data_IF_636450145529
#
_entry.id   IF_636450145529
#
_cell.length_a   1.000
_cell.length_b   1.000
_cell.length_c   1.000
_cell.angle_alpha   90.00
_cell.angle_beta   90.00
_cell.angle_gamma   90.00
#
_symmetry.space_group_name_H-M   'P 1'
#
loop_
_entity.id
_entity.type
_entity.pdbx_description
1 polymer ?
#
# COMPACT_ATOMS: atom_id res chain seq x y z
N UNK A 1 -22.41 -13.32 13.16
CA UNK A 1 -21.43 -13.60 13.41
C UNK A 1 -20.29 -14.57 13.33
N UNK A 2 -19.52 -14.91 12.64
CA UNK A 2 -18.65 -15.82 12.25
C UNK A 2 -17.40 -15.92 13.30
N UNK A 3 -16.54 -16.95 13.79
CA UNK A 3 -15.72 -17.20 14.55
C UNK A 3 -14.62 -16.39 13.94
N UNK A 4 -14.61 -15.59 13.08
CA UNK A 4 -13.14 -14.91 12.04
C UNK A 4 -13.65 -13.04 12.67
N UNK A 5 -14.94 -12.92 12.79
CA UNK A 5 -15.40 -11.26 13.31
C UNK A 5 -15.38 -11.39 14.62
N UNK A 6 -15.02 -12.11 15.41
CA UNK A 6 -15.08 -12.05 17.15
C UNK A 6 -13.31 -12.40 17.37
N UNK A 7 -12.72 -13.01 16.37
CA UNK A 7 -11.04 -12.55 16.67
C UNK A 7 -10.82 -11.43 16.01
N UNK A 8 -11.36 -10.86 14.80
CA UNK A 8 -10.77 -9.82 14.18
C UNK A 8 -11.36 -8.56 15.31
N UNK A 9 -12.33 -8.89 16.15
CA UNK A 9 -12.55 -7.21 17.01
C UNK A 9 -11.74 -7.49 18.66
N UNK A 10 -11.93 -8.60 18.93
CA UNK A 10 -11.01 -8.53 19.79
C UNK A 10 -9.00 -8.34 19.55
N UNK A 11 -8.59 -9.01 18.69
CA UNK A 11 -6.83 -8.87 18.40
C UNK A 11 -6.51 -8.04 17.61
N UNK A 12 -7.41 -6.89 16.73
CA UNK A 12 -7.23 -6.55 15.79
C UNK A 12 -7.37 -7.06 14.03
N UNK A 13 -7.00 -6.16 12.98
CA UNK A 13 -6.25 -6.92 11.72
C UNK A 13 -5.10 -6.87 12.10
N UNK A 14 -4.43 -8.12 11.05
CA UNK A 14 -3.40 -8.41 11.13
C UNK A 14 -2.82 -7.34 9.84
N UNK A 15 -1.70 -6.55 10.05
CA UNK A 15 -1.16 -5.93 8.84
C UNK A 15 -0.30 -6.79 7.79
N UNK A 16 0.12 -7.90 8.00
CA UNK A 16 0.86 -9.00 7.29
C UNK A 16 -0.08 -9.81 6.53
N UNK A 17 -1.02 -10.07 6.90
CA UNK A 17 -2.29 -11.11 6.15
C UNK A 17 -2.99 -10.04 4.96
N UNK A 18 -3.56 -9.05 5.56
CA UNK A 18 -4.06 -7.90 4.71
C UNK A 18 -3.16 -7.84 3.81
N UNK A 19 -1.72 -7.47 3.90
CA UNK A 19 -1.10 -7.01 2.63
C UNK A 19 -0.62 -8.12 1.64
N UNK A 20 -0.17 -9.19 2.35
CA UNK A 20 -0.49 -10.25 1.45
C UNK A 20 -1.77 -10.79 0.21
N UNK A 21 -3.06 -10.63 1.31
CA UNK A 21 -4.65 -11.08 0.61
C UNK A 21 -4.49 -9.35 -0.95
N UNK A 22 -4.00 -8.72 -0.27
CA UNK A 22 -3.96 -7.05 -1.57
C UNK A 22 -3.26 -7.48 -2.60
N UNK A 23 -2.18 -7.84 -1.96
CA UNK A 23 -0.50 -8.25 -3.24
C UNK A 23 -1.60 -9.90 -3.98
N UNK A 24 -2.35 -10.46 -3.66
CA UNK A 24 -2.69 -11.68 -4.28
C UNK A 24 -4.13 -10.90 -5.16
N UNK A 25 -5.19 -10.26 -4.58
CA UNK A 25 -5.93 -9.80 -5.50
C UNK A 25 -5.31 -8.78 -6.55
N UNK A 26 -4.29 -7.85 -6.33
CA UNK A 26 -3.48 -7.52 -7.10
C UNK A 26 -3.06 -7.99 -8.56
N UNK A 27 -2.10 -9.04 -7.72
CA UNK A 27 -1.78 -9.98 -8.84
C UNK A 27 -2.56 -10.58 -9.92
N UNK A 28 -4.01 -11.03 -9.80
CA UNK A 28 -5.38 -11.53 -10.43
C UNK A 28 -5.30 -10.78 -11.00
N UNK A 29 -5.73 -9.25 -10.71
CA UNK A 29 -6.54 -8.31 -11.42
C UNK A 29 -5.50 -8.25 -12.65
N UNK A 30 -3.98 -8.22 -12.52
CA UNK A 30 -2.75 -7.71 -13.14
C UNK A 30 -3.07 -8.94 -14.00
N UNK A 31 -3.07 -9.73 -13.75
CA UNK A 31 -3.21 -11.04 -15.00
C UNK A 31 -4.27 -11.18 -15.77
N UNK A 32 -5.75 -10.44 -14.96
CA UNK A 32 -6.88 -10.24 -16.07
C UNK A 32 -6.61 -9.63 -17.23
N UNK A 33 -6.09 -8.63 -16.34
CA UNK A 33 -5.98 -7.00 -17.28
C UNK A 33 -5.06 -7.77 -18.43
N UNK A 34 -3.69 -8.34 -18.63
CA UNK A 34 -2.62 -8.72 -19.47
C UNK A 34 -3.55 -9.88 -20.49
N UNK A 35 -4.70 -10.60 -20.03
CA UNK A 35 -5.32 -11.50 -20.48
C UNK A 35 -6.33 -10.72 -21.52
N UNK A 36 -6.90 -9.66 -21.17
CA UNK A 36 -7.77 -8.76 -21.80
C UNK A 36 -7.33 -8.10 -22.93
N UNK A 37 -6.70 -7.61 -22.80
CA UNK A 37 -5.18 -6.61 -23.66
C UNK A 37 -5.12 -7.75 -24.69
N UNK A 38 -4.12 -9.07 -24.33
CA UNK A 38 -4.01 -10.32 -25.14
C UNK A 38 -5.20 -10.51 -26.45
N UNK A 39 -6.58 -10.44 -25.70
CA UNK A 39 -7.75 -10.52 -26.34
C UNK A 39 -8.13 -9.48 -27.47
N UNK A 40 -8.00 -8.36 -26.59
CA UNK A 40 -8.23 -7.15 -27.79
C UNK A 40 -7.53 -7.50 -28.78
N UNK A 41 -6.17 -7.20 -28.51
CA UNK A 41 -5.40 -7.23 -29.39
C UNK A 41 -5.07 -8.42 -31.22
N UNK A 42 -5.61 -9.53 -30.51
CA UNK A 42 -6.33 -10.39 -31.53
C UNK A 42 -6.98 -10.27 -32.22
N UNK A 43 -8.24 -9.57 -30.85
CA UNK A 43 -9.15 -9.37 -32.29
C UNK A 43 -9.26 -7.90 -33.50
N UNK A 44 -8.24 -7.35 -32.69
CA UNK A 44 -7.89 -5.71 -33.52
C UNK A 44 -6.54 -6.69 -35.26
N UNK A 45 -6.16 -7.38 -34.89
CA UNK A 45 -5.37 -8.10 -36.37
C UNK A 45 -6.24 -9.00 -36.86
N UNK A 46 -7.73 -9.71 -36.64
CA UNK A 46 -8.36 -10.62 -36.84
C UNK A 46 -9.09 -9.47 -37.93
N UNK A 47 -9.27 -8.57 -37.38
CA UNK A 47 -10.37 -7.06 -38.13
C UNK A 47 -9.25 -6.36 -39.57
N UNK A 48 -8.17 -6.41 -39.17
CA UNK A 48 -7.21 -5.44 -39.81
C UNK A 48 -7.03 -6.67 -40.96
N UNK A 49 -6.91 -7.78 -41.11
CA UNK A 49 -6.88 -8.69 -41.84
C UNK A 49 -7.93 -9.09 -42.49
N UNK A 50 -9.19 -8.89 -42.30
CA UNK A 50 -10.62 -9.00 -42.75
C UNK A 50 -11.16 -8.16 -43.92
N UNK A 51 -10.16 -6.75 -43.53
CA UNK A 51 -10.05 -5.57 -43.84
C UNK A 51 -9.57 -5.49 -45.32
N UNK A 52 -8.48 -5.95 -45.02
CA UNK A 52 -7.03 -5.87 -46.02
C UNK A 52 -7.88 -7.41 -47.27
N UNK A 53 -8.21 -8.73 -46.52
CA UNK A 53 -8.97 -9.22 -47.74
C UNK A 53 -10.30 -8.48 -48.65
N UNK A 54 -10.54 -7.75 -47.71
CA UNK A 54 -11.67 -6.84 -48.46
C UNK A 54 -11.38 -6.52 -49.63
N UNK A 55 -10.31 -5.40 -49.00
CA UNK A 55 -9.61 -4.93 -50.31
C UNK A 55 -9.05 -5.39 -51.38
N UNK A 56 -8.85 -6.30 -51.26
CA UNK A 56 -7.90 -6.92 -52.74
C UNK A 56 -8.79 -7.53 -53.06
N UNK A 57 -9.93 -8.24 -52.39
CA UNK A 57 -10.76 -9.07 -52.83
C UNK A 57 -12.14 -8.01 -54.21
N UNK A 58 -11.89 -6.53 -53.35
CA UNK A 58 -12.84 -5.77 -54.01
C UNK A 58 -12.06 -5.10 -55.59
N UNK A 59 -10.43 -4.59 -54.78
CA UNK A 59 -9.55 -4.84 -56.29
C UNK A 59 -10.26 -5.18 -57.84
N UNK A 60 -9.46 -6.56 -56.98
CA UNK A 60 -9.47 -7.68 -58.37
C UNK A 60 -10.66 -7.89 -58.62
N UNK A 61 -12.24 -7.51 -57.96
CA UNK A 61 -13.58 -7.65 -58.67
C UNK A 61 -13.55 -6.59 -60.11
N UNK A 62 -13.79 -5.36 -59.45
CA UNK A 62 -13.30 -4.37 -60.44
C UNK A 62 -11.93 -4.66 -61.27
N UNK A 63 -10.93 -4.71 -61.25
CA UNK A 63 -10.10 -5.16 -62.57
C UNK A 63 -10.76 -6.45 -63.48
N UNK A 64 -11.28 -7.32 -62.92
CA UNK A 64 -12.24 -8.02 -63.51
C UNK A 64 -12.97 -7.48 -64.35
N UNK A 65 -13.61 -6.27 -63.98
CA UNK A 65 -15.13 -5.83 -65.16
C UNK A 65 -14.35 -4.61 -65.67
N UNK A 66 -13.86 -3.68 -65.48
CA UNK A 66 -12.86 -3.26 -66.15
C UNK A 66 -12.20 -3.59 -67.06
N UNK A 67 -11.39 -4.98 -67.36
CA UNK A 67 -10.69 -5.59 -68.25
C UNK A 67 -11.91 -6.37 -69.02
N UNK A 68 -12.96 -6.51 -69.10
CA UNK A 68 -14.05 -7.32 -69.36
C UNK A 68 -14.51 -6.32 -70.15
N UNK A 69 -14.63 -4.83 -69.43
CA UNK A 69 -15.53 -4.10 -70.67
C UNK A 69 -14.40 -3.59 -71.01
N UNK A 70 -13.27 -3.31 -71.18
CA UNK A 70 -12.16 -2.88 -72.01
C UNK A 70 -11.78 -3.87 -73.21
N UNK A 71 -12.02 -5.34 -72.97
CA UNK A 71 -12.01 -5.84 -74.48
C UNK A 71 -13.50 -5.82 -74.87
N UNK A 72 -14.46 -6.20 -74.54
CA UNK A 72 -15.71 -5.59 -75.17
C UNK A 72 -15.79 -4.86 -75.78
N UNK A 73 -15.76 -3.35 -75.35
CA UNK A 73 -15.52 -2.03 -76.56
C UNK A 73 -14.32 -1.96 -77.46
N UNK A 74 -13.23 -2.67 -77.29
CA UNK A 74 -12.09 -3.27 -78.38
C UNK A 74 -12.77 -4.06 -79.50
N UNK A 75 -13.26 -5.06 -79.30
CA UNK A 75 -13.83 -5.96 -80.18
C UNK A 75 -15.05 -5.36 -80.68
N UNK A 76 -16.32 -4.51 -80.09
CA UNK A 76 -17.42 -4.08 -80.40
C UNK A 76 -16.33 -2.54 -81.63
N UNK A 77 -15.31 -2.22 -81.39
CA UNK A 77 -15.14 -0.69 -82.13
C UNK A 77 -14.26 -1.28 -83.61
N UNK A 78 -13.43 -2.61 -83.17
CA UNK A 78 -13.11 -3.49 -84.54
C UNK A 78 -14.12 -3.76 -85.51
N UNK A 79 -15.09 -4.37 -84.75
CA UNK A 79 -16.53 -4.93 -86.34
C UNK A 79 -17.00 -3.79 -87.06
N UNK A 80 -17.13 -2.47 -86.41
CA UNK A 80 -17.51 -1.43 -86.42
C UNK A 80 -16.81 -0.51 -87.40
N UNK A 81 -15.83 0.02 -86.83
CA UNK A 81 -14.60 0.86 -87.42
C UNK A 81 -13.60 0.13 -88.72
N UNK A 82 -13.39 -1.17 -87.87
CA UNK A 82 -12.29 -1.81 -89.02
C UNK A 82 -10.73 -1.72 -88.82
N UNK A 83 -10.79 -1.05 -87.76
CA UNK A 83 -9.21 -0.28 -87.48
C UNK A 83 -8.19 -1.62 -86.75
N UNK A 84 -7.05 -1.78 -87.58
CA UNK A 84 -6.46 -2.75 -86.57
C UNK A 84 -6.15 -2.44 -85.29
N UNK A 85 -6.13 -1.66 -85.04
CA UNK A 85 -5.44 -0.97 -83.69
C UNK A 85 -6.15 -1.77 -82.40
N UNK A 86 -7.55 -1.90 -82.83
CA UNK A 86 -8.49 -2.49 -81.74
C UNK A 86 -8.42 -3.81 -82.01
N UNK A 87 -8.38 -4.40 -82.30
CA UNK A 87 -7.61 -5.79 -82.90
C UNK A 87 -6.57 -6.25 -81.93
N UNK A 88 -5.50 -5.21 -81.97
CA UNK A 88 -4.04 -5.32 -81.81
C UNK A 88 -4.67 -5.21 -79.98
N UNK A 89 -5.52 -4.24 -79.57
CA UNK A 89 -5.19 -3.42 -78.31
C UNK A 89 -5.77 -4.84 -77.38
N UNK A 90 -7.39 -5.01 -77.90
CA UNK A 90 -8.11 -6.44 -77.61
C UNK A 90 -6.79 -7.60 -77.03
N UNK A 91 -6.17 -7.74 -78.08
CA UNK A 91 -5.14 -9.45 -77.82
C UNK A 91 -4.17 -8.68 -77.54
N UNK A 92 -3.54 -7.77 -76.92
CA UNK A 92 -2.53 -7.09 -75.87
C UNK A 92 -3.66 -6.78 -74.56
N UNK A 93 -4.11 -7.23 -74.19
CA UNK A 93 -4.97 -6.93 -72.83
C UNK A 93 -5.22 -8.76 -72.62
N UNK A 94 -5.87 -9.31 -73.71
CA UNK A 94 -6.31 -10.76 -73.21
C UNK A 94 -4.87 -11.90 -73.46
N UNK A 95 -3.87 -11.24 -73.78
CA UNK A 95 -2.71 -12.72 -73.62
C UNK A 95 -1.29 -11.74 -73.04
N UNK A 96 -0.82 -10.72 -73.25
CA UNK A 96 -0.24 -9.93 -72.09
C UNK A 96 -0.59 -9.39 -70.99
N UNK A 97 -1.10 -8.48 -70.73
CA UNK A 97 -1.31 -7.74 -69.51
C UNK A 97 -2.53 -8.75 -68.81
N UNK A 98 -3.44 -9.35 -69.07
CA UNK A 98 -4.12 -10.30 -68.52
C UNK A 98 -4.76 -9.94 -67.96
N UNK A 99 -5.39 -8.83 -67.29
CA UNK A 99 -5.94 -8.28 -66.09
C UNK A 99 -6.80 -9.30 -65.44
N UNK A 100 -7.76 -10.08 -66.42
CA UNK A 100 -8.85 -10.74 -65.57
C UNK A 100 -8.21 -12.60 -64.69
N UNK A 101 -7.27 -12.44 -65.18
CA UNK A 101 -6.47 -14.20 -64.87
C UNK A 101 -5.78 -13.35 -63.78
N UNK A 102 -5.08 -12.74 -63.85
CA UNK A 102 -3.94 -12.24 -62.86
C UNK A 102 -5.06 -11.89 -61.60
N UNK A 103 -6.25 -10.93 -61.54
CA UNK A 103 -7.15 -10.80 -60.61
C UNK A 103 -7.66 -12.38 -60.10
N UNK A 104 -8.25 -12.93 -60.62
CA UNK A 104 -8.29 -14.18 -60.36
C UNK A 104 -7.23 -15.31 -59.35
N UNK A 105 -6.50 -15.31 -60.10
CA UNK A 105 -4.80 -15.78 -59.44
C UNK A 105 -4.92 -15.08 -58.04
N UNK A 106 -4.97 -13.84 -58.16
CA UNK A 106 -4.59 -13.57 -56.90
C UNK A 106 -5.77 -13.33 -55.60
N UNK A 107 -7.13 -13.70 -56.06
CA UNK A 107 -8.16 -13.76 -55.05
C UNK A 107 -7.67 -15.50 -54.93
N UNK A 108 -7.58 -16.30 -55.78
CA UNK A 108 -7.78 -17.56 -55.32
C UNK A 108 -6.51 -18.24 -54.41
N UNK A 109 -5.42 -17.24 -54.26
CA UNK A 109 -3.98 -17.39 -53.34
C UNK A 109 -4.42 -16.91 -52.19
N UNK A 110 -5.54 -16.19 -52.05
CA UNK A 110 -5.92 -15.85 -50.21
C UNK A 110 -7.13 -16.32 -49.79
N UNK A 111 -8.43 -16.44 -50.51
CA UNK A 111 -9.76 -17.32 -50.04
C UNK A 111 -10.44 -18.03 -51.49
N UNK A 112 -9.77 -19.56 -51.47
CA UNK A 112 -9.83 -20.04 -52.57
C UNK A 112 -11.52 -20.97 -52.31
N UNK A 113 -12.00 -20.71 -51.20
CA UNK A 113 -13.11 -21.51 -50.63
C UNK A 113 -14.62 -20.48 -50.21
N UNK A 114 -14.29 -19.10 -50.61
CA UNK A 114 -15.11 -18.21 -50.35
C UNK A 114 -16.51 -18.06 -51.54
N UNK A 115 -17.45 -17.92 -50.95
CA UNK A 115 -18.68 -18.05 -51.87
C UNK A 115 -18.55 -16.47 -52.67
N UNK A 116 -17.79 -15.34 -52.62
CA UNK A 116 -17.59 -14.57 -53.25
C UNK A 116 -16.34 -14.72 -54.34
N UNK A 117 -15.41 -15.64 -54.08
CA UNK A 117 -14.39 -16.51 -55.40
C UNK A 117 -15.45 -17.37 -56.46
N UNK A 118 -16.46 -17.88 -55.64
CA UNK A 118 -17.39 -18.54 -56.60
C UNK A 118 -18.30 -17.96 -57.34
N UNK A 119 -19.07 -16.68 -57.00
CA UNK A 119 -19.22 -15.93 -58.22
C UNK A 119 -17.98 -14.86 -58.93
N UNK A 120 -17.13 -15.20 -58.72
CA UNK A 120 -16.00 -14.24 -59.26
C UNK A 120 -15.96 -15.66 -60.39
N UNK A 121 -15.16 -16.45 -60.09
CA UNK A 121 -15.26 -18.11 -61.38
C UNK A 121 -16.26 -18.17 -62.03
N UNK A 122 -17.69 -17.43 -61.37
CA UNK A 122 -18.72 -17.64 -62.68
C UNK A 122 -18.54 -16.75 -63.39
N UNK A 123 -18.54 -15.28 -62.80
CA UNK A 123 -18.18 -14.29 -64.12
C UNK A 123 -16.79 -13.94 -64.83
N UNK A 124 -15.70 -14.93 -64.55
CA UNK A 124 -14.79 -15.12 -65.34
C UNK A 124 -15.17 -16.58 -66.44
N UNK A 125 -15.81 -17.73 -66.38
CA UNK A 125 -16.83 -18.61 -66.90
C UNK A 125 -17.72 -17.90 -68.46
N UNK A 126 -18.22 -16.58 -67.75
CA UNK A 126 -19.39 -16.24 -68.43
C UNK A 126 -18.48 -15.24 -69.25
N UNK A 127 -17.41 -14.73 -69.12
CA UNK A 127 -16.07 -13.39 -69.97
C UNK A 127 -15.46 -14.24 -71.05
N UNK A 128 -15.05 -15.67 -70.09
CA UNK A 128 -14.44 -16.47 -71.68
C UNK A 128 -15.50 -16.80 -72.44
N UNK A 129 -16.81 -17.07 -72.36
CA UNK A 129 -18.07 -17.60 -73.14
C UNK A 129 -17.93 -16.30 -74.19
N UNK A 130 -18.24 -15.19 -73.74
CA UNK A 130 -18.47 -13.93 -74.67
C UNK A 130 -17.36 -13.73 -75.69
N UNK A 131 -15.94 -13.95 -74.93
CA UNK A 131 -14.68 -13.76 -75.92
C UNK A 131 -15.04 -14.63 -77.29
N UNK A 132 -15.41 -16.11 -77.15
CA UNK A 132 -15.68 -16.95 -78.29
C UNK A 132 -16.90 -16.48 -79.06
N UNK A 133 -17.73 -15.69 -78.73
CA UNK A 133 -18.37 -14.76 -79.44
C UNK A 133 -17.93 -13.58 -80.13
N UNK A 134 -17.08 -12.89 -79.49
CA UNK A 134 -16.33 -11.56 -79.87
C UNK A 134 -14.89 -12.56 -80.86
N UNK A 135 -14.58 -13.40 -80.95
CA UNK A 135 -13.51 -13.89 -81.47
C UNK A 135 -13.98 -14.32 -83.18
N UNK A 136 -15.71 -14.51 -83.02
CA UNK A 136 -16.19 -14.75 -84.06
C UNK A 136 -16.58 -13.84 -85.04
N UNK A 137 -16.92 -12.74 -84.20
CA UNK A 137 -17.22 -11.76 -85.15
C UNK A 137 -16.10 -10.72 -85.66
N UNK A 138 -15.12 -10.88 -84.49
CA UNK A 138 -13.62 -10.38 -84.79
C UNK A 138 -13.39 -11.07 -86.22
N UNK A 139 -13.20 -12.57 -86.42
CA UNK A 139 -12.94 -13.42 -87.29
C UNK A 139 -13.60 -13.12 -88.56
N UNK A 140 -15.08 -12.68 -88.71
CA UNK A 140 -16.05 -12.29 -89.61
C UNK A 140 -15.41 -11.11 -90.39
N UNK A 141 -15.25 -10.11 -89.36
CA UNK A 141 -14.19 -8.65 -89.99
C UNK A 141 -13.17 -9.13 -90.72
N UNK A 142 -12.40 -9.29 -89.62
CA UNK A 142 -11.09 -9.65 -90.59
C UNK A 142 -11.47 -10.44 -91.85
N UNK A 143 -11.63 -11.73 -92.14
CA UNK A 143 -11.97 -12.50 -93.49
C UNK A 143 -12.52 -11.21 -94.38
N UNK A 144 -13.56 -10.07 -94.04
CA UNK A 144 -14.01 -9.67 -95.04
C UNK A 144 -13.34 -8.32 -95.58
N UNK A 145 -12.17 -7.56 -94.43
CA UNK A 145 -11.16 -6.94 -94.94
C UNK A 145 -10.05 -7.98 -95.84
N UNK A 146 -10.02 -8.94 -95.81
CA UNK A 146 -9.12 -9.54 -96.67
C UNK A 146 -7.46 -9.86 -95.88
N UNK A 147 -8.02 -9.15 -94.63
CA UNK A 147 -6.51 -9.57 -93.70
C UNK A 147 -5.99 -10.53 -93.39
N UNK A 148 -4.82 -11.13 -94.01
CA UNK A 148 -4.38 -12.60 -94.13
C UNK A 148 -3.43 -12.17 -92.04
N UNK A 149 -3.20 -11.79 -91.75
CA UNK A 149 -2.72 -11.69 -90.11
C UNK A 149 -3.56 -11.66 -88.73
N UNK A 150 -3.54 -13.09 -89.17
CA UNK A 150 -4.87 -13.65 -88.51
C UNK A 150 -4.31 -13.90 -86.47
N UNK A 151 -4.66 -13.10 -85.63
CA UNK A 151 -4.03 -13.78 -84.40
C UNK A 151 -3.83 -14.82 -83.90
N UNK A 152 -2.86 -15.02 -83.03
CA UNK A 152 -2.61 -16.89 -82.41
C UNK A 152 -3.88 -17.24 -82.17
N UNK A 153 -4.67 -16.42 -80.96
CA UNK A 153 -6.25 -16.99 -80.37
C UNK A 153 -6.95 -17.43 -81.82
N UNK A 154 -6.89 -16.38 -82.64
CA UNK A 154 -8.13 -16.99 -83.16
C UNK A 154 -7.92 -17.83 -84.82
N UNK A 155 -6.44 -18.30 -84.60
CA UNK A 155 -6.59 -19.17 -85.74
C UNK A 155 -7.54 -20.50 -85.59
N UNK A 156 -7.87 -20.68 -84.51
CA UNK A 156 -8.78 -21.81 -84.53
C UNK A 156 -10.28 -21.69 -84.69
N UNK A 157 -10.29 -20.20 -84.90
CA UNK A 157 -11.84 -19.51 -84.99
C UNK A 157 -12.37 -19.99 -86.06
N UNK A 158 -12.75 -21.30 -86.28
CA UNK A 158 -13.41 -21.69 -87.97
C UNK A 158 -15.01 -20.75 -88.55
N UNK A 159 -15.03 -20.13 -89.36
CA UNK A 159 -16.82 -19.74 -89.41
C UNK A 159 -17.56 -20.97 -89.98
N UNK A 160 -18.40 -20.67 -90.27
CA UNK A 160 -19.48 -21.74 -90.73
C UNK A 160 -19.22 -21.78 -92.30
N UNK A 161 -19.67 -23.16 -92.17
CA UNK A 161 -19.44 -22.50 -94.25
C UNK A 161 -20.41 -22.27 -94.56
N UNK A 162 -21.60 -21.43 -93.94
CA UNK A 162 -22.49 -20.53 -94.55
C UNK A 162 -21.88 -19.44 -94.61
N UNK A 163 -21.22 -18.62 -93.25
CA UNK A 163 -20.78 -17.35 -92.98
C UNK A 163 -19.76 -17.21 -94.05
N UNK A 164 -18.86 -18.25 -94.69
CA UNK A 164 -17.70 -18.15 -95.60
C UNK A 164 -18.16 -18.34 -96.84
N UNK A 165 -19.05 -18.46 -97.58
CA UNK A 165 -19.74 -17.96 -98.29
C UNK A 165 -20.60 -16.34 -98.77
N UNK A 166 -20.38 -16.08 -97.37
CA UNK A 166 -21.00 -14.75 -97.39
C UNK A 166 -20.25 -13.55 -97.91
N UNK A 167 -21.14 -12.61 -98.93
CA UNK A 167 -19.93 -11.08 -99.01
C UNK A 167 -19.16 -10.65 -98.42
N UNK A 168 -18.44 -9.81 -98.55
CA UNK A 168 -17.52 -9.26 -97.57
C UNK A 168 -18.37 -8.44 -96.77
N UNK A 169 -19.43 -7.81 -97.42
CA UNK A 169 -20.26 -6.28 -96.60
C UNK A 169 -21.31 -7.35 -95.67
N UNK A 170 -21.93 -8.35 -96.16
CA UNK A 170 -22.83 -9.33 -95.74
C UNK A 170 -21.83 -10.23 -94.04
N UNK A 171 -20.57 -10.34 -94.07
CA UNK A 171 -20.05 -10.77 -93.21
C UNK A 171 -19.83 -9.53 -92.33
N UNK A 172 -19.26 -8.50 -92.77
CA UNK A 172 -19.21 -7.24 -92.08
C UNK A 172 -20.83 -6.97 -90.74
N UNK A 173 -21.37 -6.73 -91.78
CA UNK A 173 -23.26 -6.70 -90.87
C UNK A 173 -23.02 -8.02 -90.18
N UNK A 174 -23.13 -9.10 -90.46
CA UNK A 174 -22.96 -10.12 -89.09
C UNK A 174 -22.22 -9.68 -88.08
N UNK A 175 -20.77 -9.70 -88.38
CA UNK A 175 -20.01 -9.33 -87.38
C UNK A 175 -20.87 -7.93 -85.92
N UNK A 176 -20.87 -7.03 -86.86
CA UNK A 176 -21.68 -6.18 -86.14
C UNK A 176 -22.71 -6.69 -85.35
N UNK A 177 -23.81 -7.08 -86.01
CA UNK A 177 -24.76 -7.43 -85.20
C UNK A 177 -24.59 -8.54 -84.22
N UNK A 178 -23.51 -9.52 -84.55
CA UNK A 178 -23.27 -10.84 -83.16
C UNK A 178 -23.15 -10.01 -81.80
N UNK A 179 -22.05 -8.64 -82.36
CA UNK A 179 -21.81 -7.42 -81.04
C UNK A 179 -22.88 -6.64 -80.22
N UNK A 180 -23.83 -6.41 -80.86
CA UNK A 180 -24.80 -6.02 -80.67
C UNK A 180 -26.10 -6.36 -80.48
N UNK A 181 -26.54 -7.77 -80.85
CA UNK A 181 -27.88 -8.40 -80.72
C UNK A 181 -28.25 -8.61 -78.85
N UNK A 182 -29.18 -8.90 -78.69
CA UNK A 182 -29.64 -9.09 -77.41
C UNK A 182 -29.19 -10.41 -76.63
N UNK A 183 -28.30 -11.51 -76.92
CA UNK A 183 -27.95 -12.23 -76.37
C UNK A 183 -26.60 -11.74 -76.03
N UNK A 184 -26.19 -11.25 -76.67
CA UNK A 184 -24.37 -10.39 -76.61
C UNK A 184 -24.98 -9.53 -75.11
N UNK A 185 -25.49 -8.37 -75.47
CA UNK A 185 -26.15 -8.05 -74.19
C UNK A 185 -26.97 -8.54 -72.86
N UNK A 186 -27.15 -9.85 -73.36
CA UNK A 186 -27.91 -10.93 -72.18
C UNK A 186 -25.87 -10.89 -71.18
N UNK A 187 -25.48 -12.17 -72.06
CA UNK A 187 -24.08 -12.63 -71.49
C UNK A 187 -23.16 -11.46 -70.98
N UNK A 188 -22.72 -9.93 -71.33
CA UNK A 188 -22.79 -8.78 -71.11
C UNK A 188 -22.73 -8.98 -69.27
N UNK A 189 -24.66 -8.56 -69.29
CA UNK A 189 -24.88 -8.22 -68.20
C UNK A 189 -25.24 -9.37 -66.82
N UNK A 190 -25.13 -10.32 -67.46
CA UNK A 190 -24.36 -11.49 -66.38
C UNK A 190 -23.20 -11.94 -65.74
N UNK A 191 -22.08 -11.32 -66.72
CA UNK A 191 -21.24 -10.95 -65.72
C UNK A 191 -20.75 -10.04 -64.94
N UNK A 192 -21.48 -8.88 -65.78
CA UNK A 192 -21.55 -7.14 -64.69
C UNK A 192 -22.68 -7.53 -63.02
N UNK A 193 -23.91 -8.85 -63.23
CA UNK A 193 -24.60 -8.98 -62.26
C UNK A 193 -23.64 -9.62 -61.51
N UNK A 194 -23.16 -10.93 -61.87
CA UNK A 194 -22.28 -12.11 -61.08
C UNK A 194 -20.94 -11.34 -60.19
N UNK A 195 -20.32 -9.96 -60.71
CA UNK A 195 -19.28 -8.91 -60.24
C UNK A 195 -20.01 -8.31 -59.42
N UNK A 196 -21.33 -7.59 -59.41
CA UNK A 196 -21.97 -7.17 -58.50
C UNK A 196 -21.95 -7.52 -57.63
N UNK A 197 -22.78 -8.76 -57.64
CA UNK A 197 -23.25 -9.99 -56.36
C UNK A 197 -22.23 -10.60 -55.68
N UNK A 198 -20.94 -10.55 -56.15
CA UNK A 198 -19.68 -11.09 -55.79
C UNK A 198 -19.46 -9.79 -54.71
N UNK A 199 -19.38 -8.20 -55.20
CA UNK A 199 -19.10 -7.23 -54.45
C UNK A 199 -19.76 -7.34 -52.95
N UNK A 200 -21.30 -7.72 -53.47
CA UNK A 200 -22.13 -7.50 -52.43
C UNK A 200 -21.74 -8.00 -51.40
N UNK A 201 -21.73 -9.82 -51.45
CA UNK A 201 -21.05 -10.69 -50.62
C UNK A 201 -20.49 -10.31 -49.47
N UNK A 202 -19.21 -9.80 -50.27
CA UNK A 202 -17.82 -9.32 -49.71
C UNK A 202 -18.50 -8.03 -48.90
N UNK A 203 -19.24 -6.92 -48.94
CA UNK A 203 -19.67 -6.34 -48.45
C UNK A 203 -20.56 -6.57 -47.04
N UNK A 204 -21.09 -7.30 -47.44
CA UNK A 204 -22.11 -7.88 -46.54
C UNK A 204 -21.36 -8.62 -45.39
N UNK A 205 -20.33 -9.60 -46.05
CA UNK A 205 -19.32 -10.50 -44.72
C UNK A 205 -18.30 -9.77 -44.20
N UNK A 206 -17.67 -8.35 -44.68
CA UNK A 206 -16.77 -7.21 -44.25
C UNK A 206 -17.82 -6.82 -42.95
N UNK A 207 -18.75 -6.31 -43.18
CA UNK A 207 -19.77 -5.26 -42.73
C UNK A 207 -20.44 -5.97 -40.79
N UNK A 208 -20.46 -7.05 -41.40
CA UNK A 208 -21.46 -8.09 -40.40
C UNK A 208 -19.86 -8.67 -39.46
N UNK A 209 -18.58 -8.83 -39.71
CA UNK A 209 -17.62 -9.28 -39.33
C UNK A 209 -16.72 -7.52 -38.06
N UNK A 210 -16.97 -6.54 -39.24
CA UNK A 210 -16.74 -5.32 -38.56
C UNK A 210 -17.37 -5.28 -37.32
N UNK A 211 -18.90 -5.21 -37.47
CA UNK A 211 -19.77 -4.96 -36.38
C UNK A 211 -19.79 -5.70 -35.31
N UNK A 212 -19.24 -7.53 -35.04
CA UNK A 212 -18.98 -8.21 -34.79
C UNK A 212 -17.97 -7.62 -33.67
N UNK A 213 -16.81 -7.00 -34.40
CA UNK A 213 -15.72 -7.18 -34.17
C UNK A 213 -15.42 -5.51 -32.96
N UNK A 214 -16.03 -4.77 -33.57
CA UNK A 214 -16.16 -3.50 -32.88
C UNK A 214 -17.19 -3.93 -31.72
N UNK A 215 -18.27 -5.03 -31.75
CA UNK A 215 -18.81 -4.89 -30.38
C UNK A 215 -18.22 -5.56 -29.10
N UNK A 216 -17.69 -6.47 -29.72
CA UNK A 216 -16.48 -6.71 -29.49
C UNK A 216 -15.24 -6.12 -28.31
N UNK A 217 -14.57 -5.60 -29.72
CA UNK A 217 -13.65 -4.77 -28.85
C UNK A 217 -14.01 -3.86 -27.58
N UNK A 218 -15.46 -3.20 -28.28
CA UNK A 218 -15.83 -2.08 -27.09
C UNK A 218 -16.22 -2.69 -25.87
N UNK A 219 -16.64 -3.73 -25.80
CA UNK A 219 -17.05 -4.82 -24.59
C UNK A 219 -15.84 -5.08 -23.80
N UNK A 220 -14.11 -5.15 -24.94
CA UNK A 220 -13.34 -5.55 -23.89
C UNK A 220 -12.28 -4.20 -23.27
N UNK A 221 -12.83 -3.19 -24.31
CA UNK A 221 -12.41 -1.93 -23.94
C UNK A 221 -13.34 -1.48 -22.74
N UNK A 222 -14.13 -1.55 -22.31
CA UNK A 222 -15.27 -1.32 -20.83
C UNK A 222 -14.54 -2.69 -19.76
N UNK A 223 -13.89 -3.41 -20.09
CA UNK A 223 -13.75 -4.80 -19.49
C UNK A 223 -12.32 -4.04 -18.75
N UNK A 224 -11.58 -4.17 -19.92
CA UNK A 224 -9.48 -3.37 -19.45
C UNK A 224 -10.09 -1.89 -18.22
N UNK A 225 -11.22 -0.96 -18.59
CA UNK A 225 -11.11 0.14 -18.23
C UNK A 225 -11.86 -0.14 -16.30
N UNK A 226 -12.73 -1.03 -16.36
CA UNK A 226 -13.49 -1.76 -15.15
C UNK A 226 -11.89 -2.22 -14.04
N UNK A 227 -11.39 -2.72 -14.99
CA UNK A 227 -10.13 -3.70 -13.98
C UNK A 227 -9.22 -2.39 -14.01
N UNK A 228 -8.92 -1.73 -14.85
CA UNK A 228 -7.80 -0.39 -14.56
C UNK A 228 -8.51 0.45 -12.73
N UNK A 229 -10.10 0.50 -13.02
CA UNK A 229 -10.27 1.34 -12.09
C UNK A 229 -10.38 0.60 -10.86
N UNK A 230 -10.75 -0.57 -10.39
CA UNK A 230 -10.65 -1.50 -9.46
C UNK A 230 -9.14 -1.67 -9.03
N UNK A 231 -7.71 -2.45 -9.97
CA UNK A 231 -7.03 -2.12 -9.48
C UNK A 231 -5.86 -0.85 -8.94
N UNK A 232 -6.69 0.29 -9.83
CA UNK A 232 -6.28 1.82 -8.72
C UNK A 232 -7.13 1.95 -7.90
N UNK A 233 -8.15 1.83 -6.91
CA UNK A 233 -8.78 1.63 -5.58
C UNK A 233 -7.87 0.52 -4.71
N UNK A 234 -8.02 -0.49 -5.36
CA UNK A 234 -7.09 -1.82 -4.39
C UNK A 234 -5.99 -0.96 -4.06
N UNK A 235 -4.96 -0.03 -4.88
CA UNK A 235 -3.87 0.52 -4.34
C UNK A 235 -4.19 1.68 -3.46
N UNK A 236 -5.13 2.82 -3.30
CA UNK A 236 -5.31 3.55 -3.02
C UNK A 236 -5.78 2.77 -1.24
N UNK A 237 -6.82 2.01 -1.33
CA UNK A 237 -7.13 1.31 0.23
C UNK A 237 -5.79 0.73 0.68
N UNK A 238 -5.17 0.07 -0.47
CA UNK A 238 -3.59 -0.61 0.39
C UNK A 238 -3.22 0.59 1.32
N UNK A 239 -2.15 2.23 0.46
CA UNK A 239 -1.78 3.01 1.03
C UNK A 239 -2.66 3.31 2.29
N UNK A 240 -3.96 3.73 2.51
CA UNK A 240 -4.80 3.96 3.25
C UNK A 240 -4.52 3.29 4.87
N UNK A 241 -4.94 1.96 4.13
CA UNK A 241 -4.77 0.87 5.68
C UNK A 241 -3.56 0.83 6.13
N UNK A 242 -2.16 0.83 5.07
CA UNK A 242 -0.94 0.73 5.89
C UNK A 242 -0.51 2.34 6.47
N UNK A 243 -1.03 3.44 6.08
CA UNK A 243 -0.99 4.63 6.65
C UNK A 243 -1.70 4.74 8.16
N UNK A 244 -2.78 4.25 8.17
CA UNK A 244 -3.73 4.47 9.15
C UNK A 244 -3.32 2.82 10.32
N UNK A 245 -3.01 1.82 10.08
CA UNK A 245 -3.46 1.09 10.82
C UNK A 245 -1.55 0.69 10.86
N UNK A 246 -0.80 1.39 10.15
CA UNK A 246 1.03 0.95 10.41
C UNK A 246 1.81 1.78 10.88
N UNK A 247 1.86 3.05 9.54
CA UNK A 247 2.68 4.03 9.82
C UNK A 247 2.22 5.04 11.45
N UNK A 248 0.91 5.76 11.22
CA UNK A 248 0.31 6.49 12.27
C UNK A 248 0.51 5.79 13.82
N UNK A 249 0.43 4.94 13.81
CA UNK A 249 0.17 3.99 15.32
C UNK A 249 2.24 4.22 15.70
N UNK A 250 2.81 3.80 14.93
CA UNK A 250 4.15 3.70 14.71
C UNK A 250 4.50 5.28 15.30
N UNK A 251 4.74 6.37 14.41
CA UNK A 251 4.77 7.66 14.60
C UNK A 251 4.76 8.46 16.01
N UNK A 252 3.21 7.92 16.77
CA UNK A 252 2.28 8.00 17.96
C UNK A 252 3.39 7.58 19.19
N UNK A 253 3.76 6.36 18.67
CA UNK A 253 4.55 5.53 19.87
C UNK A 253 6.20 6.03 19.82
N UNK A 254 6.30 6.31 18.52
CA UNK A 254 7.76 7.35 18.86
C UNK A 254 7.73 8.64 19.55
N UNK A 255 6.38 9.86 19.23
CA UNK A 255 6.19 10.69 20.36
C UNK A 255 6.22 10.35 22.01
N UNK A 256 5.48 9.02 22.65
CA UNK A 256 5.35 8.83 23.63
C UNK A 256 6.33 8.25 24.08
N UNK A 257 6.90 7.49 23.18
CA UNK A 257 8.28 7.33 24.08
C UNK A 257 9.39 8.29 24.55
N UNK A 258 9.37 9.44 23.33
CA UNK A 258 10.40 10.63 23.55
C UNK A 258 9.77 11.43 25.08
N UNK A 259 8.60 11.38 25.51
CA UNK A 259 7.64 11.88 26.57
C UNK A 259 7.91 11.29 27.42
N UNK A 260 8.49 9.98 27.60
CA UNK A 260 8.53 9.09 28.84
C UNK A 260 7.23 8.20 29.34
N UNK A 261 6.21 7.89 28.64
CA UNK A 261 4.59 7.89 28.57
C UNK A 261 4.28 6.62 28.20
N UNK A 262 4.00 5.61 28.31
CA UNK A 262 2.95 4.72 28.14
C UNK A 262 2.93 4.85 26.69
N UNK A 263 2.93 4.03 25.61
CA UNK A 263 1.96 3.35 24.54
C UNK A 263 0.64 3.17 24.00
N UNK A 264 0.10 3.86 23.18
CA UNK A 264 -1.26 3.77 23.07
C UNK A 264 -1.40 2.29 22.19
N UNK A 265 -2.17 1.40 23.14
CA UNK A 265 -2.54 0.04 22.05
C UNK A 265 -3.47 0.18 21.52
N UNK A 266 -3.15 0.90 19.80
CA UNK A 266 -3.91 1.21 18.71
C UNK A 266 -2.59 0.54 17.43
N UNK A 267 -4.17 0.75 16.68
CA UNK A 267 -3.51 -0.13 15.56
C UNK A 267 -3.42 -1.76 15.00
N UNK A 268 -2.98 -2.10 13.78
CA UNK A 268 -2.59 -3.72 13.97
C UNK A 268 -2.15 -4.06 14.88
N UNK A 269 -2.51 -5.37 14.78
CA UNK A 269 -2.28 -6.75 15.98
C UNK A 269 -0.98 -6.74 15.77
N UNK A 270 0.05 -6.87 15.31
CA UNK A 270 1.43 -6.61 15.21
C UNK A 270 1.69 -5.60 16.06
N UNK A 271 1.24 -4.53 16.10
CA UNK A 271 1.51 -3.26 16.70
C UNK A 271 0.84 -2.93 18.01
N UNK A 272 -0.40 -3.80 18.01
CA UNK A 272 -1.57 -3.63 19.99
C UNK A 272 -0.45 -4.55 20.46
N UNK A 273 0.25 -5.28 20.16
CA UNK A 273 1.26 -6.85 20.27
C UNK A 273 2.22 -5.98 21.14
N UNK A 274 2.68 -5.21 20.30
CA UNK A 274 4.64 -4.62 20.77
C UNK A 274 3.95 -3.63 21.74
N UNK A 275 3.23 -2.69 21.78
CA UNK A 275 2.47 -1.32 22.77
C UNK A 275 2.46 -2.20 23.44
N UNK A 276 2.18 -3.67 23.93
CA UNK A 276 1.26 -3.99 25.04
C UNK A 276 2.63 -4.78 25.71
N UNK A 277 3.42 -5.34 25.02
CA UNK A 277 4.78 -5.79 25.82
C UNK A 277 5.81 -4.16 25.69
N UNK A 278 5.76 -3.46 25.50
CA UNK A 278 6.56 -2.27 25.80
C UNK A 278 5.95 -1.97 27.28
N UNK A 279 4.73 -1.66 26.94
CA UNK A 279 4.42 -0.77 28.18
C UNK A 279 4.47 -1.80 29.84
N UNK A 280 4.13 -3.30 30.04
CA UNK A 280 4.88 -4.19 30.65
C UNK A 280 5.90 -3.95 30.85
N UNK A 281 7.30 -3.38 30.09
CA UNK A 281 8.25 -3.76 30.40
C UNK A 281 8.66 -2.04 31.14
N UNK A 282 7.93 -0.95 30.28
CA UNK A 282 8.08 0.37 30.58
C UNK A 282 7.68 0.29 32.33
N UNK A 283 6.45 -0.21 32.70
CA UNK A 283 6.32 -0.51 34.24
C UNK A 283 7.05 -1.05 35.41
N UNK A 284 7.52 -1.94 34.68
CA UNK A 284 8.81 -2.62 35.80
C UNK A 284 9.80 -1.58 36.16
N UNK A 285 10.12 -1.25 34.74
CA UNK A 285 11.62 -0.58 35.14
C UNK A 285 11.19 0.95 35.89
N UNK A 286 10.31 1.58 35.32
CA UNK A 286 9.80 2.45 36.50
C UNK A 286 9.46 2.12 37.76
N UNK A 287 9.13 1.22 38.36
CA UNK A 287 8.71 0.81 39.53
C UNK A 287 10.03 0.21 40.21
N UNK A 288 11.36 -0.47 39.21
CA UNK A 288 12.33 -0.84 39.58
C UNK A 288 13.04 0.76 39.71
N UNK A 289 13.29 1.46 38.98
CA UNK A 289 13.80 2.32 39.34
C UNK A 289 13.18 3.70 41.02
N UNK A 290 12.05 3.56 41.06
CA UNK A 290 11.15 4.06 42.21
C UNK A 290 11.82 3.09 43.79
N UNK A 291 11.60 1.93 43.54
CA UNK A 291 12.47 1.21 44.49
C UNK A 291 13.71 1.36 44.84
N UNK A 292 14.61 1.38 43.64
CA UNK A 292 16.28 1.68 43.50
C UNK A 292 16.60 3.63 44.58
N UNK A 293 15.39 3.99 44.11
CA UNK A 293 15.18 5.67 45.10
C UNK A 293 14.97 5.22 46.55
N UNK A 294 14.09 4.70 46.18
CA UNK A 294 14.01 4.52 47.71
C UNK A 294 14.62 4.24 48.69
N UNK A 295 15.39 2.72 48.12
CA UNK A 295 16.66 2.02 48.90
C UNK A 295 17.69 3.18 49.33
N UNK A 296 18.12 3.65 47.97
CA UNK A 296 19.13 4.99 48.27
C UNK A 296 18.98 5.47 49.21
N UNK A 297 17.97 6.52 49.63
CA UNK A 297 17.56 7.51 50.44
C UNK A 297 16.57 7.00 51.76
N UNK A 298 16.38 5.92 52.17
CA UNK A 298 16.00 4.99 53.42
C UNK A 298 16.53 4.16 53.84
N UNK A 299 16.71 3.85 55.25
CA UNK A 299 17.12 3.05 55.83
C UNK A 299 16.44 1.63 55.91
N UNK A 300 16.71 0.35 55.58
CA UNK A 300 16.82 -0.33 55.16
C UNK A 300 15.88 -0.95 56.54
N UNK A 301 16.52 -1.13 58.00
CA UNK A 301 15.90 -1.46 58.99
C UNK A 301 14.71 -0.79 59.71
N UNK A 302 14.79 0.74 59.44
CA UNK A 302 13.72 1.57 60.24
C UNK A 302 12.69 2.12 59.13
N UNK A 303 13.40 1.98 58.04
CA UNK A 303 12.42 2.37 56.98
C UNK A 303 12.35 3.99 56.84
N UNK A 304 12.42 4.84 57.64
CA UNK A 304 12.94 6.18 57.83
C UNK A 304 13.87 6.29 56.75
N UNK A 305 14.31 8.06 56.87
CA UNK A 305 15.32 8.47 55.45
C UNK A 305 16.91 7.90 56.34
N UNK A 306 17.89 7.42 55.01
CA UNK A 306 18.89 7.04 55.82
C UNK A 306 20.03 8.35 55.70
N UNK A 307 21.13 8.37 55.89
CA UNK A 307 22.34 9.43 56.01
C UNK A 307 22.59 10.33 54.76
N UNK A 308 22.47 9.35 53.18
CA UNK A 308 21.92 9.92 51.86
C UNK A 308 20.65 10.83 52.36
N UNK A 309 19.80 10.32 52.20
CA UNK A 309 18.10 10.40 52.73
C UNK A 309 18.34 12.20 53.22
N UNK A 310 19.12 12.36 54.49
CA UNK A 310 19.55 13.36 55.15
C UNK A 310 20.24 14.45 54.74
N UNK A 311 21.39 13.93 53.65
CA UNK A 311 21.71 14.98 53.23
C UNK A 311 21.86 15.33 51.97
N UNK A 312 20.27 15.10 51.47
CA UNK A 312 19.42 15.09 50.56
C UNK A 312 18.82 16.60 50.87
N UNK A 313 17.92 16.10 52.01
CA UNK A 313 16.85 16.75 52.36
C UNK A 313 17.54 18.14 53.56
N UNK A 314 18.79 17.94 53.94
CA UNK A 314 19.14 19.01 54.79
C UNK A 314 19.86 20.64 53.81
N UNK A 315 19.63 20.15 52.53
CA UNK A 315 20.37 20.93 51.03
C UNK A 315 18.75 21.43 50.21
N UNK A 316 17.48 21.34 51.09
CA UNK A 316 16.31 21.64 50.38
C UNK A 316 15.39 22.51 51.33
N UNK A 317 16.22 22.35 52.73
CA UNK A 317 14.85 22.90 54.02
C UNK A 317 14.94 24.35 53.57
N UNK A 318 13.95 24.79 53.98
CA UNK A 318 13.97 26.25 54.25
C UNK A 318 14.14 26.84 55.85
N UNK A 319 15.20 27.02 55.85
CA UNK A 319 15.62 27.03 57.61
C UNK A 319 14.85 28.45 58.53
N UNK A 320 14.63 29.23 57.67
CA UNK A 320 13.96 30.10 58.39
C UNK A 320 12.58 29.69 58.93
N UNK A 321 12.11 28.40 59.24
CA UNK A 321 10.66 28.15 59.65
C UNK A 321 11.18 26.24 59.75
N UNK A 322 12.27 25.87 59.97
CA UNK A 322 12.62 24.30 60.09
C UNK A 322 13.44 24.38 61.60
N UNK A 323 12.73 23.38 62.28
CA UNK A 323 13.82 23.03 63.70
C UNK A 323 14.55 22.20 63.13
N UNK A 324 15.58 22.05 63.76
CA UNK A 324 16.72 20.68 63.87
C UNK A 324 16.23 19.77 65.51
N UNK A 325 15.61 18.86 65.42
CA UNK A 325 16.19 17.72 66.79
C UNK A 325 17.04 16.47 66.23
N UNK A 326 18.47 16.52 67.06
CA UNK A 326 18.83 15.30 67.17
C UNK A 326 18.49 14.71 68.45
N UNK A 327 18.21 13.18 68.04
CA UNK A 327 17.94 12.49 68.88
C UNK A 327 18.91 11.17 69.03
N UNK A 328 19.31 10.71 70.22
CA UNK A 328 19.83 9.52 70.31
C UNK A 328 19.41 8.34 71.39
N UNK A 329 19.65 7.05 71.33
CA UNK A 329 19.28 6.19 72.25
C UNK A 329 19.75 5.74 73.43
N UNK A 330 19.63 6.22 74.69
CA UNK A 330 19.99 6.51 75.55
C UNK A 330 20.62 4.61 76.37
N UNK A 331 21.86 4.76 76.31
CA UNK A 331 22.15 3.28 76.83
C UNK A 331 22.14 2.38 75.64
N UNK A 332 21.52 2.29 74.61
CA UNK A 332 21.94 1.64 73.03
C UNK A 332 22.45 0.49 73.42
N UNK A 333 24.20 1.19 73.54
CA UNK A 333 25.09 -0.49 73.39
C UNK A 333 24.95 -1.63 74.94
N UNK A 334 24.34 -0.77 75.66
CA UNK A 334 24.06 -2.14 76.98
C UNK A 334 23.13 -2.45 76.54
N UNK A 335 22.13 -2.25 75.55
CA UNK A 335 20.99 -3.11 75.47
C UNK A 335 21.55 -4.47 74.29
N UNK A 336 22.23 -3.61 73.36
CA UNK A 336 23.13 -4.46 72.42
C UNK A 336 23.86 -5.96 73.40
N UNK A 337 24.64 -5.57 73.88
CA UNK A 337 25.97 -5.92 74.52
C UNK A 337 24.96 -7.13 75.75
N UNK A 338 23.93 -6.80 76.01
CA UNK A 338 22.49 -8.05 76.89
C UNK A 338 21.84 -8.54 76.34
N UNK A 339 21.24 -8.09 75.45
CA UNK A 339 19.86 -8.94 75.21
C UNK A 339 20.40 -9.16 73.52
N UNK A 340 21.79 -9.03 72.93
CA UNK A 340 21.93 -9.18 71.22
C UNK A 340 21.19 -8.23 70.10
N UNK A 341 22.23 -8.35 69.09
CA UNK A 341 21.82 -7.07 67.98
C UNK A 341 20.00 -7.38 67.30
N UNK A 342 20.10 -8.58 67.56
CA UNK A 342 18.32 -9.02 66.82
C UNK A 342 17.39 -8.05 67.98
N UNK A 343 17.72 -7.93 69.37
CA UNK A 343 16.85 -6.90 70.08
C UNK A 343 17.04 -5.80 69.84
N UNK A 344 18.74 -5.28 69.83
CA UNK A 344 19.00 -3.73 68.68
C UNK A 344 17.80 -3.45 67.61
N UNK A 345 18.45 -4.01 66.99
CA UNK A 345 17.39 -3.64 65.89
C UNK A 345 16.01 -3.72 65.75
N UNK A 346 14.96 -4.62 67.17
CA UNK A 346 13.96 -4.44 67.00
C UNK A 346 13.74 -2.89 68.05
N UNK A 347 14.09 -2.69 69.03
CA UNK A 347 14.24 -1.22 69.38
C UNK A 347 14.88 -0.28 68.81
N UNK A 348 15.47 -0.17 67.83
CA UNK A 348 15.37 0.68 66.72
C UNK A 348 14.20 1.00 65.14
N UNK A 349 13.44 -0.57 65.67
CA UNK A 349 12.18 -0.16 64.57
C UNK A 349 11.40 0.78 65.14
N UNK A 350 11.03 0.40 66.61
CA UNK A 350 10.62 0.46 67.69
C UNK A 350 10.25 2.28 67.84
N UNK A 351 11.62 2.77 68.19
CA UNK A 351 12.04 4.55 68.37
C UNK A 351 11.47 4.97 67.18
N UNK A 352 11.88 4.52 65.47
CA UNK A 352 11.53 4.56 64.15
C UNK A 352 10.00 5.32 63.68
N UNK A 353 9.05 4.21 64.62
CA UNK A 353 7.65 3.87 64.73
C UNK A 353 7.21 5.08 65.65
N UNK A 354 7.45 4.94 66.71
CA UNK A 354 7.04 5.73 68.01
C UNK A 354 7.57 7.82 67.00
N UNK A 355 9.08 7.84 66.50
CA UNK A 355 8.96 9.26 66.10
C UNK A 355 7.47 9.37 64.86
N UNK A 356 7.44 8.52 64.18
CA UNK A 356 6.69 8.84 63.17
C UNK A 356 5.51 9.17 63.62
N UNK A 357 4.66 8.42 64.64
CA UNK A 357 3.34 8.85 65.52
C UNK A 357 3.22 10.06 66.08
N UNK A 358 4.37 10.95 66.54
CA UNK A 358 4.42 12.10 66.94
C UNK A 358 4.98 13.18 66.68
N UNK A 359 5.26 12.95 64.83
CA UNK A 359 6.12 14.01 64.05
C UNK A 359 4.70 13.66 62.59
N UNK A 360 4.72 15.09 62.36
CA UNK A 360 3.68 15.17 61.28
C UNK A 360 4.26 14.57 60.06
N UNK A 361 3.36 14.46 58.61
CA UNK A 361 3.70 13.66 57.44
C UNK A 361 4.58 14.51 56.91
N UNK A 362 4.79 15.84 56.97
CA UNK A 362 5.27 16.70 56.13
C UNK A 362 6.94 16.98 56.87
N UNK A 363 6.80 16.88 58.36
CA UNK A 363 8.09 16.30 59.15
C UNK A 363 9.17 15.41 58.53
N UNK A 364 10.68 15.25 58.40
CA UNK A 364 12.12 14.55 57.81
C UNK A 364 12.19 14.19 58.94
N UNK A 365 12.02 12.71 59.21
CA UNK A 365 12.68 11.59 60.03
C UNK A 365 13.86 10.94 59.77
N UNK A 366 14.91 10.78 60.03
CA UNK A 366 16.15 10.72 59.49
C UNK A 366 17.20 9.99 60.35
N UNK A 367 17.76 8.42 59.90
CA UNK A 367 18.53 7.72 61.17
C UNK A 367 19.59 8.20 60.11
N UNK A 368 20.99 8.82 61.39
CA UNK A 368 21.88 9.10 60.69
C UNK A 368 23.33 8.47 61.19
N UNK A 369 22.96 7.81 62.36
CA UNK A 369 24.15 6.91 62.86
C UNK A 369 23.52 5.67 63.27
N UNK A 370 23.79 4.83 64.29
CA UNK A 370 23.91 3.53 64.82
C UNK A 370 22.44 3.85 65.65
N UNK A 371 22.38 4.31 66.59
CA UNK A 371 21.40 5.03 67.28
C UNK A 371 21.01 6.65 67.18
N UNK A 372 21.65 7.48 66.73
CA UNK A 372 21.40 8.62 66.51
C UNK A 372 20.32 8.69 64.99
N UNK A 373 18.87 9.60 65.62
CA UNK A 373 17.69 10.13 64.87
C UNK A 373 18.19 11.53 64.64
N UNK A 374 17.88 11.80 63.27
CA UNK A 374 17.50 13.27 62.87
C UNK A 374 15.78 13.52 62.75
N UNK A 375 14.97 14.52 63.52
CA UNK A 375 13.92 15.00 62.63
C UNK A 375 14.50 16.74 62.64
N UNK A 376 13.69 16.66 61.43
CA UNK A 376 13.37 17.98 60.54
C UNK A 376 12.01 18.35 60.92
N UNK A 377 12.07 19.24 62.12
CA UNK A 377 10.34 20.18 62.00
C UNK A 377 10.14 21.31 61.01
N UNK A 378 9.54 20.84 59.58
CA UNK A 378 9.33 21.86 59.28
C UNK A 378 7.88 22.49 59.37
N UNK A 379 7.95 23.82 58.41
CA UNK A 379 6.84 25.04 58.81
C UNK A 379 6.39 25.29 60.25
N UNK A 380 7.27 25.32 60.98
CA UNK A 380 7.37 25.83 62.34
C UNK A 380 8.21 27.63 62.76
N UNK A 381 7.69 28.02 64.21
CA UNK A 381 8.43 29.38 63.82
C UNK A 381 9.07 29.09 65.41
N UNK A 382 9.65 30.28 65.53
CA UNK A 382 10.71 30.31 67.03
C UNK A 382 9.55 29.55 68.44
N UNK A 383 8.28 29.97 68.14
CA UNK A 383 7.91 29.84 69.31
C UNK A 383 7.07 28.61 69.82
N UNK A 384 8.24 27.32 69.55
CA UNK A 384 7.49 25.40 69.51
C UNK A 384 8.67 25.07 70.83
N UNK A 385 9.42 25.70 71.63
CA UNK A 385 10.13 25.26 72.75
C UNK A 385 8.79 24.31 73.71
N UNK A 386 7.62 24.50 73.90
CA UNK A 386 6.78 23.70 74.64
C UNK A 386 5.90 22.87 74.01
N UNK A 387 5.89 23.15 72.86
CA UNK A 387 5.70 21.69 71.64
C UNK A 387 6.38 20.54 71.63
N UNK A 388 7.62 21.19 71.56
CA UNK A 388 8.90 20.29 70.94
C UNK A 388 8.95 19.38 72.58
N UNK A 389 8.99 20.33 73.57
CA UNK A 389 9.37 19.42 75.09
C UNK A 389 8.50 18.51 75.31
N UNK A 390 7.20 18.29 75.16
CA UNK A 390 6.09 17.97 75.37
C UNK A 390 5.88 16.69 74.77
N UNK A 391 6.46 16.78 72.92
CA UNK A 391 6.40 15.82 71.95
C UNK A 391 7.74 14.83 72.69
N UNK A 392 9.16 15.03 72.85
CA UNK A 392 9.82 14.69 73.50
C UNK A 392 9.67 13.53 74.90
N UNK A 393 8.80 14.17 75.56
CA UNK A 393 8.36 13.50 76.84
C UNK A 393 7.22 12.46 76.83
N UNK A 394 6.52 12.79 75.88
CA UNK A 394 4.99 11.70 75.00
C UNK A 394 6.32 10.52 74.08
N UNK A 395 6.73 10.43 73.75
CA UNK A 395 8.08 10.17 72.76
C UNK A 395 8.56 9.00 73.97
N UNK A 396 9.19 9.34 74.91
CA UNK A 396 9.87 8.83 75.88
C UNK A 396 8.62 7.99 76.96
N UNK A 397 7.71 8.37 77.36
CA UNK A 397 6.98 7.73 77.70
C UNK A 397 6.33 6.56 76.89
N UNK A 398 5.96 6.59 75.52
CA UNK A 398 5.56 5.69 74.42
C UNK A 398 6.61 4.70 74.58
N UNK A 399 7.78 5.22 74.54
CA UNK A 399 9.33 4.05 74.53
C UNK A 399 9.15 3.34 75.94
N UNK A 400 8.62 4.10 76.89
CA UNK A 400 8.63 3.48 78.61
C UNK A 400 7.81 1.95 78.29
N UNK A 401 6.74 2.30 77.63
CA UNK A 401 5.73 1.20 77.75
C UNK A 401 6.26 0.13 77.04
N UNK A 402 6.05 -0.69 77.43
CA UNK A 402 6.76 -2.09 77.57
C UNK A 402 5.56 -2.83 76.70
N UNK A 403 5.41 -2.71 75.58
CA UNK A 403 4.20 -3.41 74.60
C UNK A 403 4.40 -4.78 74.65
N UNK A 404 5.60 -4.91 73.76
CA UNK A 404 6.17 -6.26 73.08
C UNK A 404 7.54 -7.04 73.60
N UNK A 405 7.47 -6.95 74.92
CA UNK A 405 8.40 -7.04 75.95
C UNK A 405 10.27 -6.83 75.47
N UNK A 406 10.20 -5.90 74.69
CA UNK A 406 11.24 -5.62 74.23
C UNK A 406 12.39 -4.38 75.77
N UNK A 407 13.23 -4.24 75.66
CA UNK A 407 14.36 -3.46 76.31
C UNK A 407 13.37 -1.95 76.66
N UNK A 408 12.95 -1.10 78.35
CA UNK A 408 12.63 -0.02 78.21
C UNK A 408 13.75 0.79 77.60
N UNK A 409 13.88 1.91 76.58
CA UNK A 409 14.11 2.85 76.13
C UNK A 409 13.82 4.07 76.24
N UNK A 410 15.08 5.30 76.51
CA UNK A 410 14.57 6.95 76.42
C UNK A 410 15.56 7.37 75.17
N UNK A 411 14.89 8.43 74.90
CA UNK A 411 15.68 9.11 74.14
C UNK A 411 16.29 10.60 74.73
N UNK A 412 17.60 10.46 74.17
CA UNK A 412 17.93 12.22 74.70
C UNK A 412 17.63 13.10 73.47
N UNK A 413 17.31 14.28 73.58
CA UNK A 413 17.47 15.06 72.36
C UNK A 413 18.03 16.47 72.17
N UNK A 414 18.53 16.87 71.16
CA UNK A 414 19.10 18.44 71.16
C UNK A 414 18.22 19.44 69.98
N UNK A 415 18.17 20.20 70.46
CA UNK A 415 17.42 20.94 69.47
C UNK A 415 17.69 22.12 68.83
N UNK A 416 18.21 22.71 67.74
CA UNK A 416 18.36 24.00 67.43
C UNK A 416 17.39 24.47 66.84
N UNK A 417 16.68 25.32 66.99
CA UNK A 417 15.59 26.53 66.45
C UNK A 417 15.59 27.45 64.97
N UNK A 418 14.94 27.07 64.11
CA UNK A 418 15.04 28.13 62.95
C UNK A 418 15.31 29.39 63.16
N UNK A 419 16.22 29.60 62.09
CA UNK A 419 16.97 30.73 61.68
C UNK A 419 17.05 31.28 60.19
N UNK A 420 17.07 33.03 60.07
CA UNK A 420 16.66 33.47 59.03
C UNK A 420 18.29 33.10 58.03
N UNK A 421 19.04 33.47 59.28
CA UNK A 421 20.63 33.60 58.38
C UNK A 421 21.00 31.91 58.95
N UNK A 422 19.93 31.09 58.88
CA UNK A 422 20.92 29.46 59.38
C UNK A 422 21.95 28.76 58.20
N UNK A 423 22.59 28.18 58.85
CA UNK A 423 23.42 27.29 57.92
C UNK A 423 23.11 25.82 58.36
N UNK A 424 22.55 24.86 57.60
CA UNK A 424 22.53 23.79 57.98
C UNK A 424 23.21 22.55 58.87
N UNK A 425 25.04 22.90 58.47
CA UNK A 425 25.96 22.47 59.34
C UNK A 425 26.20 23.21 60.71
N UNK A 426 25.62 24.83 61.06
CA UNK A 426 26.14 25.02 62.10
C UNK A 426 24.75 24.43 63.28
N UNK A 427 23.21 24.64 62.41
CA UNK A 427 22.63 24.01 63.02
C UNK A 427 22.37 22.47 63.74
N UNK A 428 22.78 21.97 62.73
CA UNK A 428 23.33 20.41 63.45
C UNK A 428 24.19 20.27 64.58
N UNK A 429 25.63 21.20 64.56
CA UNK A 429 26.40 21.31 65.86
C UNK A 429 25.70 21.98 66.50
N UNK A 430 24.72 22.28 66.21
CA UNK A 430 23.82 23.58 67.84
C UNK A 430 23.09 22.65 68.34
N UNK A 431 22.64 21.72 67.52
CA UNK A 431 21.34 20.46 68.63
C UNK A 431 22.79 19.34 68.76
N UNK A 432 23.27 18.56 68.01
CA UNK A 432 24.55 18.33 68.84
C UNK A 432 25.07 18.72 69.98
N UNK A 433 25.24 19.48 70.24
CA UNK A 433 25.67 20.48 71.53
C UNK A 433 24.88 20.03 72.66
N UNK A 434 23.62 20.87 72.08
CA UNK A 434 22.29 20.62 73.40
C UNK A 434 22.29 19.15 73.82
N UNK A 435 22.20 18.23 72.51
CA UNK A 435 22.21 17.04 72.89
C UNK A 435 23.39 16.41 74.02
N UNK A 436 24.36 16.42 74.00
CA UNK A 436 25.68 16.56 74.71
C UNK A 436 25.08 16.80 76.29
N UNK A 437 24.87 17.87 76.17
CA UNK A 437 24.51 18.86 77.76
C UNK A 437 23.24 17.75 77.92
N UNK A 438 21.96 17.07 77.11
CA UNK A 438 21.09 16.29 77.71
C UNK A 438 21.78 15.32 78.57
N UNK A 439 22.44 14.28 77.69
CA UNK A 439 23.31 13.27 78.17
C UNK A 439 24.03 13.37 79.35
N UNK A 440 24.76 14.49 80.04
CA UNK A 440 25.60 14.67 80.86
C UNK A 440 24.60 15.28 82.11
N UNK A 441 23.40 15.78 81.56
CA UNK A 441 22.50 16.46 83.20
C UNK A 441 21.47 15.07 83.20
N UNK A 442 21.66 13.72 82.80
CA UNK A 442 20.82 12.90 83.37
C UNK A 442 19.60 12.08 82.28
N UNK A 443 20.13 12.12 80.95
CA UNK A 443 19.56 11.34 79.94
C UNK A 443 18.00 11.78 79.99
N UNK A 444 17.26 11.02 79.25
CA UNK A 444 15.96 10.88 78.94
C UNK A 444 15.03 12.15 79.00
N UNK A 445 15.28 13.05 77.84
CA UNK A 445 14.25 14.88 77.88
C UNK A 445 15.19 15.04 77.08
N UNK A 446 14.98 16.73 76.56
CA UNK A 446 15.71 17.63 75.17
C UNK A 446 15.98 18.79 76.12
N UNK A 447 16.63 19.20 75.19
CA UNK A 447 17.32 21.13 75.60
C UNK A 447 17.64 21.46 74.22
N UNK A 448 17.29 22.70 74.50
CA UNK A 448 18.02 23.71 73.25
C UNK A 448 18.67 24.45 73.50
N UNK A 449 19.79 24.28 72.02
CA UNK A 449 20.91 25.32 71.89
C UNK A 449 20.72 26.32 72.74
N UNK A 450 21.63 27.28 73.64
CA UNK A 450 22.01 28.07 73.74
C UNK A 450 23.53 28.48 73.69
N UNK A 451 24.00 29.60 73.13
CA UNK A 451 25.13 30.24 72.72
C UNK A 451 26.11 29.87 74.07
N UNK A 452 25.48 30.29 75.44
CA UNK A 452 26.28 30.09 76.37
C UNK A 452 26.75 28.62 76.88
N UNK A 453 26.43 27.30 75.84
CA UNK A 453 27.01 26.00 76.25
C UNK A 453 28.62 25.73 75.61
N UNK A 454 29.23 24.97 76.16
CA UNK A 454 31.09 24.72 75.84
C UNK A 454 29.91 23.78 74.66
N UNK A 455 30.68 24.17 73.07
CA UNK A 455 31.30 23.36 72.19
C UNK A 455 31.67 22.00 72.23
N UNK A 456 31.28 20.55 72.32
CA UNK A 456 31.87 19.60 72.05
C UNK A 456 32.32 19.43 70.94
N UNK A 457 34.35 19.33 70.79
CA UNK A 457 34.24 18.63 69.53
C UNK A 457 34.54 17.30 69.46
N UNK A 458 33.51 17.03 68.28
CA UNK A 458 33.13 15.51 68.07
C UNK A 458 34.07 15.64 66.44
N UNK A 459 35.26 15.11 65.94
CA UNK A 459 36.02 14.76 64.93
C UNK A 459 34.96 14.04 64.45
N UNK A 460 34.27 14.72 63.09
CA UNK A 460 33.17 14.38 62.03
C UNK A 460 33.11 13.32 61.09
#
# INVERSE_FOLDING_TARGET
MTRLGKKVKEEGVSLRVTFVLMLIVSLILTSALLYTTYQANQSHQALSKATEDYIDLQEAANSLLNASDYLTEEAQCYTVLGERKHLENYFTEAEQTRRRENAIASMQARNPDSEAMNKLMAAMQDSLSLMNREYYAMRLTLTAQGDTRVPEAMKDVNLTPEDQMLSPAAKLELGRRIMHDEEYYRQKNMIRKDLEECIQVLKDGTHNTQSTMETKMNRDLIRMTVLIILQSVGLIMLLWITTHLGINPVLRAVDHIKRDQELPIVGAHEFRYLAGTYNKMYNVYKKSIENLSYKASHDELTGVYNRAGYDLIRKSLDLASTAFLLFDADQFKQINDVNGHEIGDRVLKQIADVLKKHFRSDDYICRIGGDEFMVFMVHVTRNIRHLVERKVMQINADLAENTEGLPSISLSAGVSLCREDGNPEQMFREADTALYYVKDHGRNGCCFYNPEMIPVKREL
#
